data_IF_801072346632
#
_entry.id   IF_801072346632
#
_cell.length_a   1.000
_cell.length_b   1.000
_cell.length_c   1.000
_cell.angle_alpha   90.00
_cell.angle_beta   90.00
_cell.angle_gamma   90.00
#
_symmetry.space_group_name_H-M   'P 1'
#
loop_
_entity.id
_entity.type
_entity.pdbx_description
1 polymer ?
#
# COMPACT_ATOMS: atom_id res chain seq x y z
N UNK A 1 19.56 -3.63 -20.78
CA UNK A 1 19.00 -2.46 -19.71
C UNK A 1 17.35 -2.34 -19.88
N UNK A 2 17.07 -2.32 -18.44
CA UNK A 2 15.59 -2.19 -18.51
C UNK A 2 14.30 -1.32 -18.19
N UNK A 3 13.10 -1.71 -18.91
CA UNK A 3 12.01 -1.11 -18.93
C UNK A 3 11.13 -1.32 -18.11
N UNK A 4 10.77 0.05 -16.44
CA UNK A 4 9.85 -0.26 -15.53
C UNK A 4 8.60 0.80 -15.60
N UNK A 5 7.45 -0.02 -15.50
CA UNK A 5 6.00 0.83 -15.03
C UNK A 5 6.06 0.79 -13.20
N UNK A 6 6.47 2.31 -13.27
CA UNK A 6 5.46 2.61 -11.55
C UNK A 6 4.37 3.39 -11.68
N UNK A 7 3.46 2.19 -10.83
CA UNK A 7 2.09 2.83 -10.04
C UNK A 7 2.74 3.01 -8.59
N UNK A 8 2.20 4.33 -8.08
CA UNK A 8 2.47 4.68 -6.98
C UNK A 8 0.20 4.62 -6.78
N UNK A 9 -0.01 3.97 -5.94
CA UNK A 9 -1.64 4.15 -5.75
C UNK A 9 -2.36 5.57 -5.70
N UNK A 10 -1.69 6.36 -4.42
CA UNK A 10 -2.69 7.58 -4.61
C UNK A 10 -2.40 8.40 -5.82
N UNK A 11 -1.09 8.63 -6.00
CA UNK A 11 -0.36 9.47 -7.13
C UNK A 11 -1.25 9.22 -8.41
N UNK A 12 -1.50 8.20 -8.54
CA UNK A 12 -1.81 7.83 -10.23
C UNK A 12 -3.32 7.64 -9.87
N UNK A 13 -4.68 7.65 -8.61
CA UNK A 13 -5.76 7.93 -8.84
C UNK A 13 -6.44 9.47 -10.19
N UNK A 14 -7.69 8.93 -10.27
CA UNK A 14 -8.31 9.70 -11.77
C UNK A 14 -8.68 11.25 -10.61
N UNK A 15 -9.22 11.12 -9.52
CA UNK A 15 -9.05 12.14 -8.70
C UNK A 15 -8.39 12.34 -8.03
N UNK A 16 -8.07 13.21 -7.46
CA UNK A 16 -7.09 13.55 -5.92
C UNK A 16 -7.88 13.84 -5.10
N UNK A 17 -7.50 12.97 -3.57
CA UNK A 17 -8.28 13.16 -2.86
C UNK A 17 -8.74 14.25 -2.16
N UNK A 18 -9.69 13.79 -1.31
CA UNK A 18 -10.50 15.05 -0.61
C UNK A 18 -8.79 15.09 0.46
N UNK A 19 -9.30 16.67 1.60
CA UNK A 19 -8.61 17.19 2.52
C UNK A 19 -8.01 16.01 3.26
N UNK A 20 -8.91 14.98 4.00
CA UNK A 20 -8.28 14.25 5.12
C UNK A 20 -7.30 13.81 4.48
N UNK A 21 -6.45 13.00 3.58
CA UNK A 21 -5.45 12.30 3.44
C UNK A 21 -4.60 13.12 2.71
N UNK A 22 -4.58 14.14 2.87
CA UNK A 22 -3.82 15.28 2.23
C UNK A 22 -1.70 14.43 3.00
N UNK A 23 -1.72 14.45 4.17
CA UNK A 23 -0.50 13.89 4.55
C UNK A 23 0.05 12.70 4.15
N UNK A 24 -1.07 11.10 3.80
CA UNK A 24 -0.48 9.97 3.30
C UNK A 24 -0.59 10.35 1.64
N UNK A 25 -1.07 11.30 0.96
CA UNK A 25 -0.96 11.73 -0.33
C UNK A 25 0.74 12.12 -0.24
N UNK A 26 0.85 13.01 0.16
CA UNK A 26 2.66 13.84 0.67
C UNK A 26 3.22 13.25 0.47
N UNK A 27 3.14 12.17 1.65
CA UNK A 27 4.12 10.89 1.66
C UNK A 27 4.21 10.18 0.41
N UNK A 28 3.23 9.50 -0.19
CA UNK A 28 3.09 9.01 -1.05
C UNK A 28 3.81 9.43 -2.84
N UNK A 29 3.20 10.88 -2.36
CA UNK A 29 4.10 11.27 -3.69
C UNK A 29 5.70 11.56 -3.56
N UNK A 30 5.90 11.64 -2.40
CA UNK A 30 7.62 12.05 -1.96
C UNK A 30 8.25 10.82 -2.29
N UNK A 31 7.57 9.82 -1.54
CA UNK A 31 7.95 8.52 -1.95
C UNK A 31 8.43 7.55 -3.04
N UNK A 32 7.23 8.05 -4.29
CA UNK A 32 7.21 7.92 -5.39
C UNK A 32 7.86 8.63 -6.46
N UNK A 33 8.42 10.03 -6.25
CA UNK A 33 9.39 10.90 -6.49
C UNK A 33 10.93 10.62 -5.94
N UNK A 34 11.08 9.88 -5.01
CA UNK A 34 12.40 9.33 -4.27
C UNK A 34 13.11 8.14 -5.34
N UNK A 35 11.95 7.55 -5.86
CA UNK A 35 12.35 6.00 -6.44
C UNK A 35 12.45 6.77 -7.70
N UNK A 36 11.46 7.47 -8.50
CA UNK A 36 11.93 7.69 -9.56
C UNK A 36 13.37 8.65 -9.85
N UNK A 37 13.33 9.70 -8.97
CA UNK A 37 14.80 9.87 -8.94
C UNK A 37 16.57 8.87 -8.87
N UNK A 38 16.53 8.05 -8.07
CA UNK A 38 17.26 7.10 -7.66
C UNK A 38 17.21 5.88 -8.71
N UNK A 39 15.89 5.82 -9.79
CA UNK A 39 16.10 5.22 -11.02
C UNK A 39 16.35 5.75 -12.21
N UNK A 40 16.13 7.04 -12.05
CA UNK A 40 16.86 7.77 -13.25
C UNK A 40 18.54 7.96 -13.19
N UNK A 41 19.54 7.34 -11.75
CA UNK A 41 20.76 7.33 -11.35
C UNK A 41 20.81 6.23 -11.91
N UNK A 42 20.56 5.17 -12.04
CA UNK A 42 20.37 3.55 -12.13
C UNK A 42 21.00 3.42 -13.58
N UNK A 43 22.50 3.15 -13.59
CA UNK A 43 22.92 2.29 -15.29
C UNK A 43 21.86 1.52 -15.86
N UNK A 44 20.99 0.51 -15.29
CA UNK A 44 20.97 -0.36 -15.72
C UNK A 44 19.28 -0.52 -16.36
N UNK A 45 18.74 0.54 -15.72
CA UNK A 45 17.09 1.22 -16.01
C UNK A 45 17.57 1.91 -17.34
N UNK A 46 16.84 1.57 -18.67
CA UNK A 46 16.63 2.43 -19.46
C UNK A 46 15.54 3.96 -20.02
N UNK A 47 14.24 3.08 -19.54
CA UNK A 47 13.12 3.80 -19.10
C UNK A 47 12.08 3.51 -18.49
N UNK A 48 11.78 4.32 -17.46
CA UNK A 48 10.72 4.63 -16.42
C UNK A 48 9.08 5.43 -16.93
N UNK A 49 8.68 4.44 -16.93
CA UNK A 49 6.94 4.79 -17.21
C UNK A 49 6.23 4.91 -16.59
N UNK A 50 5.90 6.29 -15.78
CA UNK A 50 4.89 6.72 -14.27
C UNK A 50 3.71 7.18 -14.44
N UNK A 51 2.65 6.06 -14.06
CA UNK A 51 1.46 6.39 -13.86
C UNK A 51 1.15 7.36 -13.10
N UNK A 52 0.47 8.77 -13.87
CA UNK A 52 0.30 9.87 -12.14
C UNK A 52 -0.89 10.45 -12.66
N UNK A 53 -1.00 11.30 -12.01
CA UNK A 53 -2.60 12.23 -11.70
C UNK A 53 -2.18 13.57 -12.85
N UNK A 54 -2.85 14.18 -13.94
CA UNK A 54 -2.66 15.13 -14.26
C UNK A 54 -2.15 16.64 -13.76
N UNK A 55 -3.16 16.70 -12.85
CA UNK A 55 -2.54 17.55 -11.81
C UNK A 55 -1.27 17.91 -10.95
N UNK A 56 -0.22 16.86 -11.26
CA UNK A 56 0.76 16.53 -10.33
C UNK A 56 1.88 17.10 -11.40
N UNK A 57 3.01 17.56 -10.62
CA UNK A 57 4.04 17.80 -11.28
C UNK A 57 5.02 16.50 -11.49
N UNK A 58 5.64 16.78 -13.17
CA UNK A 58 6.23 15.77 -13.50
C UNK A 58 7.99 15.72 -13.08
N UNK A 59 8.49 15.18 -13.25
CA UNK A 59 10.09 14.46 -12.79
C UNK A 59 10.56 14.77 -14.48
N UNK A 60 11.14 15.50 -14.90
CA UNK A 60 11.66 16.22 -15.98
C UNK A 60 12.80 15.17 -16.00
N UNK A 61 13.32 14.01 -17.11
CA UNK A 61 14.30 13.21 -17.48
C UNK A 61 13.94 12.59 -19.06
N UNK A 62 15.17 12.78 -19.42
CA UNK A 62 15.36 11.60 -20.77
C UNK A 62 14.84 10.19 -20.49
N UNK A 63 15.17 9.91 -19.35
CA UNK A 63 14.61 8.24 -18.85
C UNK A 63 12.86 8.17 -18.39
N UNK A 64 12.70 9.71 -18.52
CA UNK A 64 11.05 9.26 -17.36
C UNK A 64 10.10 9.64 -18.84
N UNK A 65 9.22 9.06 -18.64
CA UNK A 65 7.75 9.41 -19.63
C UNK A 65 6.36 9.02 -18.36
N UNK A 66 5.80 10.04 -18.32
CA UNK A 66 4.49 10.15 -17.60
C UNK A 66 3.54 9.58 -18.56
N UNK A 67 2.53 9.21 -18.09
CA UNK A 67 1.50 8.75 -18.28
C UNK A 67 0.76 9.15 -17.56
N UNK A 68 -0.73 10.17 -17.96
CA UNK A 68 -1.45 11.02 -17.02
C UNK A 68 -2.76 9.98 -16.76
N UNK A 69 -3.54 9.97 -15.55
CA UNK A 69 -4.57 9.64 -14.92
C UNK A 69 -5.74 11.21 -15.13
N UNK A 70 -6.78 10.68 -15.71
CA UNK A 70 -7.96 11.66 -15.36
C UNK A 70 -9.29 11.13 -15.15
N UNK A 71 -10.51 11.84 -15.12
CA UNK A 71 -11.84 11.24 -14.84
C UNK A 71 -12.00 10.16 -15.61
N UNK A 72 -11.71 10.52 -17.11
CA UNK A 72 -12.11 9.98 -18.07
C UNK A 72 -11.09 8.39 -18.20
N UNK A 73 -9.81 8.51 -17.76
CA UNK A 73 -8.88 7.75 -17.85
C UNK A 73 -8.00 7.32 -16.62
N UNK A 74 -8.34 5.89 -16.78
CA UNK A 74 -7.69 5.23 -15.11
C UNK A 74 -6.44 4.78 -15.12
N UNK A 75 -5.71 4.22 -13.97
CA UNK A 75 -4.21 4.07 -14.56
C UNK A 75 -4.70 2.66 -14.70
N UNK A 76 -5.37 2.05 -14.53
CA UNK A 76 -6.33 0.36 -15.51
C UNK A 76 -5.97 0.43 -16.91
N UNK A 77 -6.75 1.71 -17.47
CA UNK A 77 -6.57 1.83 -19.11
C UNK A 77 -5.41 2.29 -19.52
N UNK A 78 -4.36 2.66 -18.62
CA UNK A 78 -3.07 3.20 -18.95
C UNK A 78 -2.21 1.91 -18.69
N UNK A 79 -2.10 0.97 -17.72
CA UNK A 79 -1.70 -0.42 -18.00
C UNK A 79 -1.80 -1.31 -18.96
N UNK A 80 -3.11 -1.37 -19.55
CA UNK A 80 -3.38 -2.02 -20.89
C UNK A 80 -3.25 -1.65 -22.00
N UNK A 81 -2.33 -0.24 -22.11
CA UNK A 81 -1.78 0.09 -23.18
C UNK A 81 -0.14 -0.33 -23.55
N UNK A 82 0.20 -1.00 -22.16
CA UNK A 82 1.31 -1.45 -22.14
C UNK A 82 1.51 -3.18 -23.02
N UNK A 83 2.71 -3.42 -23.78
CA UNK A 83 2.81 -5.10 -23.57
C UNK A 83 2.68 -5.95 -23.02
N UNK A 84 1.66 -6.91 -22.91
CA UNK A 84 1.87 -7.91 -21.96
C UNK A 84 3.05 -8.19 -21.31
N UNK A 85 3.62 -8.76 -19.81
CA UNK A 85 4.96 -9.25 -19.36
C UNK A 85 5.73 -8.06 -19.17
N UNK A 86 5.43 -6.80 -19.24
CA UNK A 86 5.28 -5.89 -18.68
C UNK A 86 6.36 -5.74 -17.41
N UNK A 87 7.32 -5.52 -16.64
CA UNK A 87 7.36 -5.16 -15.37
C UNK A 87 7.25 -4.07 -14.87
N UNK A 88 6.14 -3.63 -13.55
CA UNK A 88 5.53 -3.06 -13.20
C UNK A 88 6.13 -3.01 -11.39
N UNK A 89 6.39 -1.97 -11.09
CA UNK A 89 6.60 -1.43 -9.72
C UNK A 89 5.52 -0.96 -8.86
N UNK A 90 4.85 -1.42 -8.02
CA UNK A 90 3.63 -1.31 -7.19
C UNK A 90 4.10 -0.72 -6.22
N UNK A 91 3.22 0.44 -5.56
CA UNK A 91 3.07 1.01 -4.16
C UNK A 91 1.89 0.92 -3.72
N UNK A 92 0.93 0.42 -3.17
CA UNK A 92 -0.44 0.70 -2.63
C UNK A 92 -0.44 0.66 -1.19
N UNK A 93 -1.33 0.90 -0.50
CA UNK A 93 -1.72 0.60 0.87
C UNK A 93 -2.32 -0.46 1.43
N UNK A 94 -1.62 -1.29 2.50
CA UNK A 94 -2.65 -2.38 2.88
C UNK A 94 -3.41 -2.41 2.96
N UNK A 95 -4.22 -0.84 4.11
CA UNK A 95 -5.42 -0.99 4.60
C UNK A 95 -6.90 -1.69 3.13
N UNK A 96 -7.59 -2.70 4.33
CA UNK A 96 -8.64 -3.28 2.94
C UNK A 96 -8.15 -4.09 2.34
N UNK A 97 -7.09 -4.68 2.05
CA UNK A 97 -6.34 -5.88 1.62
C UNK A 97 -6.21 -5.25 -0.14
N UNK A 98 -6.16 -3.58 -0.29
CA UNK A 98 -6.00 -2.53 -1.51
C UNK A 98 -4.79 -2.92 -2.01
N UNK A 99 -3.24 -3.04 -1.23
CA UNK A 99 -2.29 -3.80 -2.39
C UNK A 99 -2.85 -5.12 -3.18
N UNK A 100 -2.56 -5.96 -2.64
CA UNK A 100 -3.18 -7.30 -2.69
C UNK A 100 -4.07 -7.80 -3.51
N UNK A 101 -5.29 -6.87 -3.91
CA UNK A 101 -6.21 -6.45 -5.10
C UNK A 101 -5.54 -5.87 -6.51
N UNK A 102 -4.76 -4.79 -6.09
CA UNK A 102 -4.52 -4.33 -7.13
C UNK A 102 -3.24 -4.99 -8.07
N UNK A 103 -2.02 -5.75 -6.79
CA UNK A 103 -1.19 -6.80 -7.56
C UNK A 103 -2.00 -7.86 -8.30
N UNK A 104 -3.19 -8.26 -7.90
CA UNK A 104 -3.53 -9.52 -8.24
C UNK A 104 -4.41 -9.57 -9.74
N UNK A 105 -4.88 -7.81 -9.85
CA UNK A 105 -5.36 -7.49 -11.05
C UNK A 105 -3.91 -7.38 -12.29
N UNK A 106 -3.47 -6.64 -11.32
CA UNK A 106 -1.60 -6.27 -12.14
C UNK A 106 -0.95 -7.65 -12.77
N UNK A 107 -1.18 -8.78 -12.32
CA UNK A 107 -0.34 -9.63 -12.15
C UNK A 107 -0.85 -10.86 -13.68
N UNK A 108 -2.45 -10.07 -13.64
CA UNK A 108 -3.00 -11.24 -14.96
C UNK A 108 -2.42 -10.65 -16.20
N UNK A 109 -1.72 -9.79 -16.38
CA UNK A 109 -1.02 -8.72 -17.72
C UNK A 109 0.17 -8.90 -17.75
N UNK A 110 1.09 -8.69 -16.39
CA UNK A 110 2.34 -8.04 -16.46
C UNK A 110 2.86 -8.33 -14.91
N UNK A 111 4.31 -8.33 -15.11
CA UNK A 111 5.16 -8.87 -13.92
C UNK A 111 5.43 -8.09 -13.18
N UNK A 112 4.57 -8.34 -11.80
CA UNK A 112 5.02 -7.34 -10.72
C UNK A 112 6.35 -7.70 -10.11
N UNK A 113 7.53 -6.32 -9.76
CA UNK A 113 8.64 -6.31 -8.92
C UNK A 113 8.55 -6.37 -7.54
N UNK A 114 8.16 -7.07 -7.13
CA UNK A 114 8.11 -7.13 -5.69
C UNK A 114 8.36 -8.37 -4.47
N UNK A 115 7.34 -8.32 -3.72
CA UNK A 115 7.30 -9.47 -2.88
C UNK A 115 5.64 -10.56 -3.76
N UNK A 116 6.02 -12.06 -3.56
CA UNK A 116 4.99 -12.75 -4.15
C UNK A 116 3.30 -12.21 -3.26
N UNK A 117 2.63 -12.64 -3.57
CA UNK A 117 1.56 -12.80 -3.74
C UNK A 117 1.16 -13.33 -2.21
N UNK A 118 1.55 -14.74 -2.06
CA UNK A 118 1.76 -15.55 -0.55
C UNK A 118 2.15 -14.76 0.59
N UNK A 119 3.47 -13.92 0.03
CA UNK A 119 4.44 -12.93 1.20
C UNK A 119 3.68 -11.61 1.38
N UNK A 120 2.95 -10.89 0.27
CA UNK A 120 1.86 -9.89 0.51
C UNK A 120 0.74 -10.26 1.34
N UNK A 121 0.17 -11.67 0.65
CA UNK A 121 -1.09 -11.80 2.04
C UNK A 121 -0.95 -12.07 3.19
N UNK A 122 0.78 -12.21 3.17
CA UNK A 122 0.71 -12.98 4.72
C UNK A 122 1.03 -11.88 6.08
N UNK A 123 1.75 -10.71 5.04
CA UNK A 123 2.91 -9.54 5.78
C UNK A 123 1.69 -8.04 6.16
N UNK A 124 0.74 -8.39 5.32
CA UNK A 124 -0.36 -6.95 4.81
C UNK A 124 -1.48 -6.94 6.19
N UNK A 125 -1.33 -8.62 6.91
CA UNK A 125 -2.30 -9.02 8.33
C UNK A 125 -1.10 -9.22 9.39
N UNK A 126 -1.38 -8.69 10.45
CA UNK A 126 -0.32 -8.35 11.54
C UNK A 126 -0.71 -9.59 11.95
N UNK A 127 -1.85 -10.09 12.51
CA UNK A 127 -2.13 -11.44 12.86
C UNK A 127 -1.25 -12.69 12.14
N UNK A 128 -1.50 -12.56 10.81
CA UNK A 128 -0.92 -13.95 9.88
C UNK A 128 0.69 -13.85 9.85
N UNK A 129 1.24 -12.37 9.74
CA UNK A 129 2.40 -12.16 10.23
C UNK A 129 3.25 -12.56 11.37
N UNK A 130 2.57 -12.31 12.40
CA UNK A 130 2.63 -12.92 13.80
C UNK A 130 2.87 -14.71 14.14
N UNK A 131 1.60 -14.94 13.73
CA UNK A 131 1.97 -16.42 13.36
C UNK A 131 2.82 -17.24 12.24
N UNK A 132 3.20 -16.36 11.63
CA UNK A 132 4.58 -16.97 10.73
C UNK A 132 5.91 -16.99 11.45
N UNK A 133 5.85 -15.45 11.89
CA UNK A 133 7.22 -15.09 12.92
C UNK A 133 7.09 -16.87 13.64
N UNK A 134 6.29 -16.64 14.49
CA UNK A 134 6.38 -17.85 15.87
C UNK A 134 6.62 -19.36 15.32
N UNK A 135 5.78 -19.70 14.04
CA UNK A 135 6.55 -20.42 13.74
C UNK A 135 7.81 -20.57 13.22
N UNK A 136 9.00 -19.69 13.19
CA UNK A 136 9.53 -19.57 12.74
C UNK A 136 10.80 -19.52 14.21
N UNK A 137 10.50 -19.42 15.04
CA UNK A 137 10.36 -19.71 16.16
C UNK A 137 11.36 -17.57 16.91
N UNK A 138 10.60 -17.13 16.18
CA UNK A 138 11.37 -15.19 16.17
C UNK A 138 10.84 -14.74 17.02
N UNK A 139 10.86 -14.07 17.60
CA UNK A 139 10.90 -13.18 19.26
C UNK A 139 9.65 -12.77 18.61
N UNK A 140 8.27 -12.43 19.22
CA UNK A 140 6.93 -11.62 18.87
C UNK A 140 6.66 -11.45 19.90
N UNK A 141 6.01 -9.92 19.99
CA UNK A 141 5.06 -9.78 20.84
C UNK A 141 3.54 -9.89 20.92
N UNK A 142 3.35 -10.76 22.41
CA UNK A 142 2.25 -11.64 22.44
C UNK A 142 0.99 -11.03 21.86
N UNK A 143 -0.07 -11.82 21.14
CA UNK A 143 -0.99 -11.29 20.67
C UNK A 143 -1.80 -11.56 22.00
N UNK A 144 -2.11 -10.33 22.91
CA UNK A 144 -3.45 -10.39 23.42
C UNK A 144 -4.65 -11.15 23.19
N UNK A 145 -5.16 -12.42 22.98
CA UNK A 145 -6.61 -12.34 23.22
C UNK A 145 -6.90 -12.02 24.20
N UNK A 146 -7.81 -10.98 24.51
CA UNK A 146 -8.18 -10.73 26.08
C UNK A 146 -8.02 -11.53 26.80
N UNK A 147 -7.45 -11.65 27.55
CA UNK A 147 -7.06 -12.48 29.05
C UNK A 147 -7.76 -11.52 29.94
N UNK A 148 -8.56 -12.63 30.32
CA UNK A 148 -9.89 -11.93 31.33
C UNK A 148 -9.76 -11.46 32.56
N UNK A 149 -8.08 -11.58 33.05
CA UNK A 149 -7.41 -11.16 34.35
C UNK A 149 -6.30 -10.18 33.70
N UNK A 150 -6.14 -9.85 32.71
CA UNK A 150 -4.81 -8.46 32.48
C UNK A 150 -5.68 -7.13 32.99
N UNK A 151 -4.72 -6.82 33.80
CA UNK A 151 -5.03 -5.30 34.17
C UNK A 151 -4.63 -4.24 33.47
N UNK A 152 -3.61 -4.59 31.99
CA UNK A 152 -2.46 -3.54 32.23
C UNK A 152 -3.13 -2.78 30.91
N UNK A 153 -2.14 -1.42 30.30
CA UNK A 153 -2.56 -1.30 29.04
C UNK A 153 -2.61 -2.09 28.10
N UNK A 154 -3.44 -1.77 27.02
CA UNK A 154 -3.00 -2.54 25.62
C UNK A 154 -2.86 -1.69 24.79
N UNK A 155 -2.54 -2.16 23.46
CA UNK A 155 -2.31 -1.44 22.44
C UNK A 155 -3.34 -2.25 21.39
N UNK A 156 -4.30 -1.45 20.89
CA UNK A 156 -5.35 -1.71 19.92
C UNK A 156 -4.71 -1.50 18.33
N UNK A 157 -4.89 -2.08 17.50
CA UNK A 157 -4.43 -2.32 16.19
C UNK A 157 -4.95 -3.15 15.07
N UNK A 158 -5.85 -2.16 13.86
CA UNK A 158 -6.37 -3.22 13.25
C UNK A 158 -5.36 -4.04 12.35
N UNK A 159 -6.03 -5.15 12.09
CA UNK A 159 -5.56 -6.16 11.20
C UNK A 159 -4.55 -5.86 10.36
N UNK A 160 -5.56 -5.18 9.30
CA UNK A 160 -4.94 -4.60 8.11
C UNK A 160 -5.31 -3.38 8.04
N UNK A 161 -3.81 -2.34 8.53
CA UNK A 161 -3.90 -0.98 8.19
C UNK A 161 -2.21 -0.61 8.33
N UNK A 162 -2.33 0.44 7.88
CA UNK A 162 -0.88 1.59 7.21
C UNK A 162 -1.25 2.64 8.06
N UNK A 163 0.18 3.22 8.54
CA UNK A 163 0.30 4.43 9.04
C UNK A 163 -0.30 4.73 10.66
N UNK A 164 -0.13 3.29 11.51
CA UNK A 164 -1.31 3.42 12.69
C UNK A 164 -2.84 4.09 12.34
N UNK A 165 -2.73 3.76 11.54
CA UNK A 165 -4.60 4.23 11.54
C UNK A 165 -5.30 3.20 12.49
N UNK A 166 -6.16 4.08 12.97
CA UNK A 166 -7.21 3.54 14.10
C UNK A 166 -6.42 2.25 15.41
N UNK A 167 -5.15 3.01 15.10
CA UNK A 167 -4.19 2.60 16.33
C UNK A 167 -4.54 3.46 17.69
N UNK A 168 -4.77 2.61 18.76
CA UNK A 168 -4.51 2.98 20.15
C UNK A 168 -4.17 3.03 21.10
N UNK A 169 -3.71 3.27 22.79
CA UNK A 169 -3.55 2.61 24.10
C UNK A 169 -4.90 2.85 24.63
N UNK A 170 -5.16 1.56 25.28
CA UNK A 170 -6.90 1.27 25.86
C UNK A 170 -6.61 0.61 26.87
N UNK A 171 -7.11 0.33 27.59
CA UNK A 171 -7.46 -0.89 28.89
C UNK A 171 -8.72 -1.49 28.43
N UNK A 172 -8.69 -2.95 29.08
CA UNK A 172 -9.62 -4.10 28.60
C UNK A 172 -11.13 -2.97 28.62
N UNK A 173 -11.54 -2.66 29.78
CA UNK A 173 -13.16 -2.08 30.04
C UNK A 173 -13.22 -0.99 28.71
N UNK A 174 -12.01 -0.53 28.20
CA UNK A 174 -12.61 0.90 27.38
C UNK A 174 -12.63 0.49 26.27
N UNK A 175 -11.97 -1.13 26.27
CA UNK A 175 -11.94 -1.84 24.84
C UNK A 175 -13.22 -2.69 24.43
N UNK A 176 -13.75 -2.85 25.39
CA UNK A 176 -14.88 -3.64 25.16
C UNK A 176 -16.37 -2.63 25.35
N UNK A 177 -16.32 -1.56 25.75
CA UNK A 177 -17.02 -0.60 25.16
C UNK A 177 -17.55 0.40 23.64
N UNK A 178 -16.13 0.16 23.68
CA UNK A 178 -15.43 0.60 21.74
C UNK A 178 -16.28 -0.62 20.82
N UNK A 179 -15.67 -1.50 20.86
CA UNK A 179 -16.20 -2.34 20.14
C UNK A 179 -17.67 -2.66 19.87
N UNK A 180 -18.45 -2.82 21.37
CA UNK A 180 -19.76 -2.64 21.16
C UNK A 180 -20.60 -1.28 19.83
N UNK A 181 -20.06 0.20 20.44
CA UNK A 181 -20.23 0.80 19.62
C UNK A 181 -19.81 0.75 18.02
N UNK A 182 -18.68 0.33 17.72
CA UNK A 182 -18.24 0.32 16.35
C UNK A 182 -19.38 -1.39 15.70
N UNK A 183 -19.61 -2.13 16.78
CA UNK A 183 -20.93 -2.87 16.08
C UNK A 183 -22.30 -2.63 15.33
N UNK A 184 -22.41 -1.55 16.47
CA UNK A 184 -23.69 -1.25 16.61
C UNK A 184 -23.72 -0.10 15.47
N UNK A 185 -22.69 0.61 14.30
CA UNK A 185 -22.97 1.55 13.54
C UNK A 185 -22.49 0.78 11.73
N UNK A 186 -22.36 -1.19 12.00
CA UNK A 186 -22.72 -1.88 10.68
C UNK A 186 -24.15 -1.92 10.46
N UNK A 187 -25.43 -1.60 11.21
CA UNK A 187 -26.72 -2.34 10.40
C UNK A 187 -27.23 -0.90 9.70
#
# INVERSE_FOLDING_TARGET
MKKLILLEYFTSQSSILKSKDKEIFREALNLANSIIRNFIKSRDIEKIYVIRNKNLKTIESKKVKTYFTNPEISYTDILNRFKKKSEVIIIAPETNNLSSKIYSNVLQNHKVLGSNMSSLNTFSSKTKMLMRLKKLNFPIVENYKLNLNYKGKIIYKPDTSAGSENTFVTNKNNYEKKKRISCSKIL
#
